data_IF_324624926309
#
_entry.id   IF_324624926309
#
_cell.length_a   1.000
_cell.length_b   1.000
_cell.length_c   1.000
_cell.angle_alpha   90.00
_cell.angle_beta   90.00
_cell.angle_gamma   90.00
#
_symmetry.space_group_name_H-M   'P 1'
#
loop_
_entity.id
_entity.type
_entity.pdbx_description
1 polymer ?
#
# COMPACT_ATOMS: atom_id res chain seq x y z
N UNK A 1 -2.00 -6.09 -32.92
CA UNK A 1 -2.79 -4.88 -32.78
C UNK A 1 -3.27 -5.12 -31.05
N UNK A 2 -3.12 -4.63 -30.29
CA UNK A 2 -3.19 -4.78 -28.61
C UNK A 2 -4.81 -4.55 -28.73
N UNK A 3 -4.72 -6.15 -27.37
CA UNK A 3 -6.40 -5.66 -27.31
C UNK A 3 -6.86 -4.55 -26.47
N UNK A 4 -7.75 -3.92 -26.86
CA UNK A 4 -8.61 -2.74 -26.19
C UNK A 4 -8.75 -2.80 -24.27
N UNK A 5 -7.94 -1.79 -23.97
CA UNK A 5 -8.11 -1.82 -22.23
C UNK A 5 -9.46 -2.23 -21.92
N UNK A 6 -9.10 -2.79 -20.56
CA UNK A 6 -10.25 -3.86 -19.78
C UNK A 6 -10.93 -2.44 -18.94
N UNK A 7 -12.00 -2.90 -18.69
CA UNK A 7 -12.53 -1.44 -17.86
C UNK A 7 -12.05 -1.87 -16.19
N UNK A 8 -12.45 -0.85 -15.49
CA UNK A 8 -11.70 -0.90 -14.30
C UNK A 8 -12.45 -1.85 -13.23
N UNK A 9 -13.89 -1.86 -13.52
CA UNK A 9 -14.52 -2.71 -12.81
C UNK A 9 -14.32 -4.43 -13.48
N UNK A 10 -13.46 -4.48 -14.10
CA UNK A 10 -13.12 -5.70 -14.14
C UNK A 10 -11.92 -6.57 -14.16
N UNK A 11 -10.86 -5.50 -13.65
CA UNK A 11 -9.27 -5.12 -12.48
C UNK A 11 -9.48 -5.39 -11.36
N UNK A 12 -10.43 -4.79 -10.65
CA UNK A 12 -10.49 -4.45 -9.53
C UNK A 12 -11.95 -4.51 -8.43
N UNK A 13 -12.12 -4.38 -7.41
CA UNK A 13 -13.65 -4.70 -6.66
C UNK A 13 -14.51 -3.58 -7.28
N UNK A 14 -15.84 -4.09 -7.06
CA UNK A 14 -16.88 -2.74 -7.99
C UNK A 14 -16.85 -1.31 -6.97
N UNK A 15 -16.74 -1.53 -5.65
CA UNK A 15 -16.71 -0.52 -4.58
C UNK A 15 -15.15 0.10 -5.16
N UNK A 16 -14.09 -0.70 -5.38
CA UNK A 16 -13.13 0.96 -5.74
C UNK A 16 -13.52 0.72 -6.93
N UNK A 17 -14.34 0.41 -8.04
CA UNK A 17 -14.54 0.57 -9.32
C UNK A 17 -15.53 1.98 -9.22
N UNK A 18 -16.17 2.30 -8.42
CA UNK A 18 -17.08 3.30 -8.13
C UNK A 18 -16.17 4.06 -7.46
N UNK A 19 -15.17 4.42 -6.59
CA UNK A 19 -14.63 5.18 -5.56
C UNK A 19 -13.44 5.68 -7.00
N UNK A 20 -12.77 5.19 -7.68
CA UNK A 20 -11.59 5.76 -8.65
C UNK A 20 -12.54 5.88 -9.85
N UNK A 21 -13.63 5.88 -10.27
CA UNK A 21 -14.06 6.65 -11.25
C UNK A 21 -14.06 7.62 -11.76
N UNK A 22 -13.79 8.99 -10.93
CA UNK A 22 -13.17 9.60 -11.06
C UNK A 22 -12.00 9.79 -11.84
N UNK A 23 -10.87 9.35 -11.34
CA UNK A 23 -9.60 9.03 -12.15
C UNK A 23 -9.68 7.53 -13.16
N UNK A 24 -10.50 7.56 -13.57
CA UNK A 24 -10.41 6.36 -14.61
C UNK A 24 -9.95 6.84 -15.79
N UNK A 25 -9.90 7.74 -16.18
CA UNK A 25 -9.27 8.56 -17.25
C UNK A 25 -7.68 8.53 -17.46
N UNK A 26 -7.38 9.21 -16.13
CA UNK A 26 -6.28 9.01 -15.90
C UNK A 26 -5.49 7.40 -15.52
N UNK A 27 -6.04 6.78 -14.84
CA UNK A 27 -5.76 5.52 -14.89
C UNK A 27 -5.33 4.80 -16.49
N UNK A 28 -6.39 5.10 -16.97
CA UNK A 28 -6.32 4.73 -18.56
C UNK A 28 -4.76 5.36 -19.51
N UNK A 29 -4.47 6.58 -18.95
CA UNK A 29 -3.46 6.91 -19.02
C UNK A 29 -1.76 6.55 -18.22
N UNK A 30 -2.09 6.47 -17.43
CA UNK A 30 -0.98 5.58 -16.67
C UNK A 30 -0.66 4.58 -17.60
N UNK A 31 -1.67 3.55 -17.84
CA UNK A 31 -1.69 2.71 -18.62
C UNK A 31 -1.25 2.38 -19.92
N UNK A 32 -1.35 3.68 -20.52
CA UNK A 32 -0.59 4.46 -21.68
C UNK A 32 0.58 4.56 -21.09
N UNK A 33 1.33 5.07 -20.52
CA UNK A 33 2.31 5.78 -19.93
C UNK A 33 3.30 4.01 -19.90
N UNK A 34 2.97 3.14 -19.54
CA UNK A 34 3.67 2.15 -18.83
C UNK A 34 3.78 1.03 -20.04
N UNK A 35 2.84 1.66 -21.02
CA UNK A 35 3.23 0.97 -22.35
C UNK A 35 4.05 1.24 -23.29
N UNK A 36 4.25 2.68 -23.44
CA UNK A 36 4.71 3.47 -23.94
C UNK A 36 6.83 3.20 -23.99
N UNK A 37 6.55 3.13 -22.26
CA UNK A 37 8.02 2.58 -21.43
C UNK A 37 8.09 1.10 -21.62
N UNK A 38 7.67 0.49 -22.36
CA UNK A 38 7.91 -0.82 -22.80
C UNK A 38 8.21 -1.00 -24.31
N UNK A 39 7.26 -0.25 -25.15
CA UNK A 39 7.74 0.16 -26.38
C UNK A 39 9.31 0.94 -26.76
N UNK A 40 9.74 1.73 -25.85
CA UNK A 40 10.69 2.71 -25.60
C UNK A 40 12.26 1.73 -25.36
N UNK A 41 11.62 0.46 -24.76
CA UNK A 41 12.90 -0.88 -24.07
C UNK A 41 13.05 -0.65 -22.66
N UNK A 42 12.02 0.14 -21.65
CA UNK A 42 12.26 0.01 -20.89
C UNK A 42 11.45 -0.74 -20.04
N UNK A 43 11.44 -0.52 -18.44
CA UNK A 43 10.74 -1.88 -17.66
C UNK A 43 10.44 -1.24 -16.60
N UNK A 44 8.92 -1.93 -16.18
CA UNK A 44 8.49 -1.20 -14.86
C UNK A 44 8.00 -2.44 -14.08
N UNK A 45 7.74 -2.55 -12.80
CA UNK A 45 7.53 -3.26 -11.42
C UNK A 45 6.36 -2.64 -10.71
N UNK A 46 5.31 -3.00 -10.09
CA UNK A 46 5.40 -4.84 -10.25
C UNK A 46 4.82 -5.41 -11.70
N UNK A 47 4.56 -6.09 -11.80
CA UNK A 47 3.96 -7.22 -12.84
C UNK A 47 2.68 -6.44 -13.50
N UNK A 48 2.32 -6.25 -14.25
CA UNK A 48 0.98 -5.44 -14.94
C UNK A 48 -0.48 -6.00 -14.15
N UNK A 49 -0.56 -6.85 -14.37
CA UNK A 49 -1.60 -7.52 -13.09
C UNK A 49 -1.69 -7.25 -11.52
N UNK A 50 -0.55 -7.20 -11.26
CA UNK A 50 -0.05 -6.42 -9.64
C UNK A 50 -0.09 -5.26 -9.22
N UNK A 51 -0.52 -4.14 -10.60
CA UNK A 51 -0.14 -2.69 -10.53
C UNK A 51 -1.51 -2.04 -9.58
N UNK A 52 -2.54 -3.04 -9.49
CA UNK A 52 -4.07 -2.53 -9.21
C UNK A 52 -4.35 -3.49 -8.10
N UNK A 53 -3.37 -4.46 -8.05
CA UNK A 53 -4.09 -5.25 -6.57
C UNK A 53 -3.95 -4.82 -5.24
N UNK A 54 -3.94 -3.81 -4.73
CA UNK A 54 -4.36 -3.34 -3.54
C UNK A 54 -5.86 -3.42 -3.35
N UNK A 55 -6.56 -2.78 -4.94
CA UNK A 55 -8.01 -2.69 -4.83
C UNK A 55 -8.64 -4.06 -5.46
N UNK A 56 -8.03 -5.31 -5.71
CA UNK A 56 -9.09 -5.92 -5.26
C UNK A 56 -9.75 -7.05 -4.05
N UNK A 57 -9.58 -6.26 -3.41
CA UNK A 57 -10.60 -6.94 -2.08
C UNK A 57 -11.25 -5.96 -2.07
N UNK A 58 -12.40 -5.97 -1.20
CA UNK A 58 -13.83 -5.31 -1.09
C UNK A 58 -13.31 -3.74 -0.20
N UNK A 59 -14.09 -2.64 -0.99
CA UNK A 59 -13.62 -1.63 -0.31
C UNK A 59 -13.86 -1.49 1.26
N UNK A 60 -15.19 -1.88 1.35
CA UNK A 60 -16.08 -1.93 2.52
C UNK A 60 -15.45 -2.46 3.61
N UNK A 61 -14.49 -3.42 3.09
CA UNK A 61 -13.86 -4.73 3.99
C UNK A 61 -12.67 -3.33 4.67
N UNK A 62 -12.12 -2.41 4.35
CA UNK A 62 -11.10 -2.05 4.70
C UNK A 62 -11.26 -1.30 5.72
N UNK A 63 -10.00 -1.87 7.32
CA UNK A 63 -10.19 -0.77 8.54
C UNK A 63 -8.79 -0.15 8.74
N UNK A 64 -7.45 -0.10 8.15
CA UNK A 64 -6.74 -0.05 8.23
C UNK A 64 -5.94 0.42 6.51
N UNK A 65 -5.22 1.51 7.14
CA UNK A 65 -4.69 1.65 5.91
C UNK A 65 -3.07 2.25 6.02
N UNK A 66 -2.19 1.21 5.41
CA UNK A 66 -0.63 1.67 5.54
C UNK A 66 -0.57 2.32 3.99
N UNK A 67 0.64 3.18 4.05
CA UNK A 67 1.05 3.77 2.83
C UNK A 67 2.67 3.68 2.67
N UNK A 68 2.88 3.19 1.63
CA UNK A 68 4.08 3.26 1.46
C UNK A 68 4.63 4.31 -0.01
N UNK A 69 6.44 4.52 -0.06
CA UNK A 69 6.59 5.16 -1.42
C UNK A 69 5.73 5.08 -2.65
N UNK A 70 6.90 3.87 -2.98
CA UNK A 70 6.77 3.58 -4.35
C UNK A 70 7.02 1.87 -4.48
N UNK A 71 6.87 1.01 -5.27
CA UNK A 71 7.18 -0.50 -5.22
C UNK A 71 8.74 -0.79 -5.35
N UNK A 72 8.80 -1.69 -4.29
CA UNK A 72 10.48 -1.80 -4.53
C UNK A 72 10.88 -2.35 -5.88
N UNK A 73 11.94 -1.49 -5.84
CA UNK A 73 12.86 -0.92 -7.06
C UNK A 73 13.05 -2.85 -7.79
N UNK A 74 13.86 -3.89 -6.83
CA UNK A 74 14.07 -4.90 -6.69
C UNK A 74 13.00 -5.84 -7.89
N UNK A 75 13.59 -6.42 -9.33
CA UNK A 75 12.89 -7.31 -9.56
C UNK A 75 12.27 -8.11 -9.35
N UNK A 76 10.95 -8.97 -9.15
CA UNK A 76 10.73 -10.29 -8.09
C UNK A 76 10.54 -10.15 -6.74
N UNK A 77 10.34 -8.22 -6.25
CA UNK A 77 10.27 -8.25 -4.97
C UNK A 77 8.48 -7.59 -4.92
N UNK A 78 8.29 -6.58 -5.53
CA UNK A 78 6.95 -6.48 -5.74
C UNK A 78 6.28 -7.03 -6.48
N UNK A 79 4.63 -6.55 -5.65
CA UNK A 79 3.42 -7.65 -5.55
C UNK A 79 2.46 -7.01 -5.31
N UNK A 80 2.66 -5.82 -5.70
CA UNK A 80 1.47 -4.74 -5.56
C UNK A 80 0.28 -4.24 -4.41
N UNK A 81 1.40 -4.86 -3.65
CA UNK A 81 0.88 -4.50 -2.50
C UNK A 81 2.67 -4.01 -1.58
N UNK A 82 1.78 -2.84 -0.83
CA UNK A 82 3.16 -2.20 -0.33
C UNK A 82 3.53 -2.90 0.54
N UNK A 83 5.17 -2.63 0.90
CA UNK A 83 5.94 -3.43 1.70
C UNK A 83 6.35 -4.93 1.38
N UNK A 84 4.96 -5.76 0.76
CA UNK A 84 5.06 -6.80 0.66
C UNK A 84 5.92 -7.31 -0.49
N UNK A 85 6.26 -8.64 -0.66
CA UNK A 85 6.98 -9.79 -1.24
C UNK A 85 6.28 -11.03 -1.70
N UNK A 86 6.76 -11.69 -2.44
CA UNK A 86 6.16 -13.43 -2.58
C UNK A 86 6.82 -13.85 -1.36
N UNK A 87 6.13 -14.98 -1.11
CA UNK A 87 6.87 -15.97 0.39
C UNK A 87 7.92 -16.36 -0.56
N UNK A 88 8.73 -16.55 -1.67
CA UNK A 88 9.57 -17.43 -1.81
C UNK A 88 10.78 -16.59 -1.70
N UNK A 89 10.39 -15.19 -2.02
CA UNK A 89 11.50 -14.07 -1.72
C UNK A 89 12.50 -13.77 -0.84
N UNK A 90 13.48 -14.26 -0.74
CA UNK A 90 14.81 -13.98 0.22
C UNK A 90 15.68 -13.35 -0.38
N UNK A 91 16.53 -12.67 0.43
CA UNK A 91 16.69 -12.01 1.38
C UNK A 91 15.44 -11.03 0.92
N UNK A 92 14.57 -11.09 2.59
CA UNK A 92 13.33 -10.10 2.80
C UNK A 92 13.96 -8.57 2.75
N UNK A 93 13.45 -7.72 1.87
CA UNK A 93 13.77 -6.03 2.02
C UNK A 93 14.31 -5.64 3.44
N UNK A 94 15.19 -5.01 3.17
CA UNK A 94 15.50 -3.98 4.88
C UNK A 94 13.95 -3.86 5.13
N UNK A 95 13.61 -2.54 4.29
CA UNK A 95 12.57 -2.09 4.90
C UNK A 95 11.27 -2.97 5.76
N UNK A 96 11.29 -4.27 5.29
CA UNK A 96 10.04 -5.42 5.41
C UNK A 96 10.60 -5.90 7.01
N UNK A 97 11.87 -6.18 6.44
CA UNK A 97 12.34 -6.57 7.96
C UNK A 97 12.54 -5.98 9.45
N UNK A 98 12.71 -4.59 9.43
CA UNK A 98 12.47 -3.50 9.91
C UNK A 98 10.53 -3.04 10.53
N UNK A 99 10.39 -3.45 9.66
CA UNK A 99 8.58 -3.76 10.26
C UNK A 99 8.40 -4.98 10.91
N UNK A 100 9.22 -6.06 10.44
CA UNK A 100 8.77 -7.04 10.91
C UNK A 100 9.63 -7.74 12.82
N UNK A 101 10.53 -6.61 12.97
CA UNK A 101 11.03 -6.33 14.35
C UNK A 101 10.04 -5.32 15.10
N UNK A 102 9.88 -4.33 14.68
CA UNK A 102 8.83 -3.68 15.25
C UNK A 102 7.26 -4.20 15.58
N UNK A 103 7.21 -5.69 14.92
CA UNK A 103 6.00 -6.46 14.69
C UNK A 103 6.00 -6.91 15.89
N UNK A 104 7.37 -7.58 15.95
CA UNK A 104 7.51 -8.58 16.73
C UNK A 104 8.16 -8.33 18.58
N UNK A 105 8.14 -6.77 18.71
CA UNK A 105 8.17 -6.15 19.73
C UNK A 105 6.85 -5.67 19.57
N UNK A 106 5.95 -5.27 19.48
CA UNK A 106 5.03 -5.00 19.74
C UNK A 106 3.91 -5.81 19.86
N UNK A 107 3.77 -6.75 19.40
CA UNK A 107 2.76 -7.68 19.58
C UNK A 107 3.14 -8.99 20.10
N UNK A 108 4.40 -9.19 20.19
CA UNK A 108 4.88 -10.50 21.13
C UNK A 108 5.14 -11.45 20.28
N UNK A 109 4.69 -11.74 18.83
CA UNK A 109 4.71 -12.54 17.73
C UNK A 109 5.77 -13.07 17.41
N UNK A 110 6.11 -14.22 17.06
CA UNK A 110 7.35 -14.60 15.83
C UNK A 110 7.70 -14.22 14.74
N UNK A 111 8.97 -13.94 14.65
CA UNK A 111 9.40 -13.48 13.60
C UNK A 111 8.80 -13.90 12.22
N UNK A 112 8.10 -13.23 11.31
CA UNK A 112 7.36 -13.98 10.09
C UNK A 112 8.31 -15.00 9.29
N UNK A 113 7.75 -16.32 8.86
CA UNK A 113 8.52 -17.16 8.02
C UNK A 113 9.07 -16.61 6.69
N UNK A 114 7.96 -15.97 5.67
CA UNK A 114 7.90 -15.31 4.68
C UNK A 114 7.79 -13.82 4.44
N UNK A 115 7.87 -13.03 3.07
CA UNK A 115 7.80 -12.01 3.24
C UNK A 115 6.43 -11.27 2.95
N UNK A 116 5.65 -12.28 2.41
CA UNK A 116 3.90 -12.13 1.97
C UNK A 116 3.06 -11.50 2.97
N UNK A 117 2.67 -10.50 2.55
CA UNK A 117 1.57 -9.58 3.67
C UNK A 117 -0.07 -9.87 3.15
N UNK A 118 -0.42 -10.73 2.03
CA UNK A 118 -1.35 -11.26 1.55
C UNK A 118 -2.48 -11.09 2.77
N UNK A 119 -2.16 -11.98 3.96
CA UNK A 119 -2.80 -12.35 4.98
C UNK A 119 -3.60 -10.86 5.96
N UNK A 120 -2.84 -9.58 5.47
CA UNK A 120 -2.94 -8.52 6.34
C UNK A 120 -3.76 -8.02 5.51
N UNK A 121 -4.08 -7.81 3.94
CA UNK A 121 -4.72 -7.28 2.99
C UNK A 121 -6.06 -7.96 3.18
N UNK A 122 -6.11 -8.88 3.24
CA UNK A 122 -7.21 -10.09 3.67
C UNK A 122 -8.09 -9.97 5.33
N UNK A 123 -7.32 -9.51 6.09
CA UNK A 123 -7.79 -8.98 6.81
C UNK A 123 -8.11 -7.37 7.13
N UNK A 124 -8.53 -7.16 5.58
CA UNK A 124 -8.87 -5.77 5.98
C UNK A 124 -7.95 -4.27 6.08
N UNK A 125 -6.38 -4.86 5.85
CA UNK A 125 -5.33 -3.65 5.80
C UNK A 125 -5.62 -3.19 4.25
N UNK A 126 -5.34 -2.41 3.79
CA UNK A 126 -5.26 -1.39 2.98
C UNK A 126 -4.08 -0.80 2.23
N UNK A 127 -2.89 -1.61 1.85
CA UNK A 127 -1.30 -2.29 1.49
C UNK A 127 -1.14 -1.28 0.12
N UNK A 128 -1.39 0.50 0.26
CA UNK A 128 -1.22 1.16 -0.83
C UNK A 128 0.27 1.84 -0.86
N UNK A 129 0.68 2.25 -2.09
CA UNK A 129 1.97 2.88 -2.51
C UNK A 129 1.22 4.49 -2.70
N UNK A 130 1.72 5.30 -2.21
CA UNK A 130 1.35 7.12 -2.88
C UNK A 130 1.79 6.56 -4.72
N UNK A 131 3.01 5.79 -5.59
CA UNK A 131 2.85 5.35 -6.49
C UNK A 131 2.87 4.36 -6.86
N UNK A 132 2.44 3.83 -7.96
CA UNK A 132 1.75 2.76 -8.14
C UNK A 132 2.85 1.77 -9.16
N UNK A 133 4.15 2.26 -9.45
CA UNK A 133 4.66 1.46 -10.03
C UNK A 133 6.56 2.28 -10.17
N UNK A 134 7.52 1.55 -10.72
CA UNK A 134 8.84 2.07 -10.73
C UNK A 134 9.30 1.18 -11.45
N UNK A 135 10.59 2.01 -11.99
CA UNK A 135 11.55 1.14 -13.07
C UNK A 135 12.41 0.68 -12.28
N UNK A 136 12.87 -0.40 -12.72
CA UNK A 136 14.12 -1.85 -12.26
C UNK A 136 15.06 -0.66 -11.75
N UNK A 137 14.98 -1.19 -10.49
CA UNK A 137 17.06 -0.39 -9.89
C UNK A 137 16.57 1.24 -9.94
N UNK A 138 15.61 1.86 -9.91
CA UNK A 138 15.42 3.09 -10.11
C UNK A 138 14.23 3.67 -8.92
N UNK A 139 14.52 3.69 -7.47
CA UNK A 139 13.74 4.07 -6.66
C UNK A 139 12.67 5.65 -7.11
N UNK A 140 11.57 5.70 -7.15
CA UNK A 140 10.88 7.07 -7.22
C UNK A 140 11.27 7.41 -8.89
N UNK A 141 11.31 6.63 -9.44
CA UNK A 141 10.98 6.82 -11.01
C UNK A 141 9.98 7.25 -11.83
N UNK A 142 8.73 6.67 -11.26
CA UNK A 142 7.95 7.19 -11.55
C UNK A 142 6.76 8.15 -11.21
N UNK A 143 7.59 8.65 -9.76
CA UNK A 143 6.82 10.35 -9.33
C UNK A 143 6.71 11.19 -10.43
N UNK A 144 5.10 11.90 -9.96
CA UNK A 144 4.84 12.93 -10.46
C UNK A 144 4.34 12.46 -12.30
N UNK A 145 4.18 10.99 -12.28
CA UNK A 145 4.00 10.47 -13.47
C UNK A 145 2.27 10.32 -13.62
N UNK A 146 1.36 10.69 -12.48
CA UNK A 146 -0.04 10.60 -12.29
C UNK A 146 -0.74 9.49 -11.39
N UNK A 147 0.44 8.83 -10.60
CA UNK A 147 -0.04 7.54 -10.02
C UNK A 147 -0.47 8.51 -8.05
N UNK A 148 -0.30 9.55 -8.16
CA UNK A 148 -0.59 10.36 -6.92
C UNK A 148 -2.01 10.72 -7.29
N UNK A 149 -2.07 11.44 -7.95
CA UNK A 149 -3.40 11.60 -8.04
C UNK A 149 -5.26 10.92 -7.83
N UNK A 150 -4.75 9.44 -8.97
CA UNK A 150 -5.17 8.11 -8.74
C UNK A 150 -5.27 7.43 -6.97
N UNK A 151 -3.91 7.64 -6.22
CA UNK A 151 -4.17 7.02 -5.02
C UNK A 151 -4.28 8.24 -4.05
N UNK A 152 -4.35 9.28 -4.26
CA UNK A 152 -5.45 11.10 -3.55
C UNK A 152 -6.56 10.20 -3.97
N UNK A 153 -7.12 10.03 -4.61
CA UNK A 153 -9.07 9.85 -5.18
C UNK A 153 -8.93 8.70 -3.95
N UNK A 154 -8.15 7.39 -4.17
CA UNK A 154 -8.58 6.28 -3.19
C UNK A 154 -8.27 6.17 -1.89
N UNK A 155 -7.40 7.45 -1.49
CA UNK A 155 -7.70 7.50 0.08
C UNK A 155 -8.57 8.52 0.49
N UNK A 156 -8.72 9.50 -0.05
CA UNK A 156 -10.30 10.41 0.00
C UNK A 156 -11.50 9.41 -0.09
N UNK A 157 -11.55 8.75 -1.19
CA UNK A 157 -12.72 8.18 -0.94
C UNK A 157 -12.70 7.37 0.23
N UNK A 158 -12.24 6.59 0.68
CA UNK A 158 -11.66 5.62 2.03
C UNK A 158 -12.21 6.10 3.21
N UNK A 159 -11.17 7.67 3.38
CA UNK A 159 -12.05 8.88 4.42
C UNK A 159 -13.32 8.95 4.50
N UNK A 160 -14.19 9.40 2.77
CA UNK A 160 -15.59 9.66 3.02
C UNK A 160 -16.50 8.36 3.30
N UNK A 161 -16.46 7.04 3.96
CA UNK A 161 -17.20 6.25 4.11
C UNK A 161 -17.38 6.45 5.21
N UNK A 162 -18.97 5.99 5.53
CA UNK A 162 -19.39 5.76 7.01
C UNK A 162 -18.68 4.95 8.02
N UNK A 163 -18.05 4.48 7.78
CA UNK A 163 -17.04 3.19 8.05
C UNK A 163 -15.95 3.44 9.26
N UNK A 164 -15.30 2.73 10.25
CA UNK A 164 -14.02 2.88 10.82
C UNK A 164 -13.12 2.58 10.10
N UNK A 165 -12.41 3.59 10.38
CA UNK A 165 -10.84 3.60 9.81
C UNK A 165 -9.66 4.38 10.56
N UNK A 166 -8.61 3.73 10.86
CA UNK A 166 -7.16 4.02 10.56
C UNK A 166 -6.25 4.07 10.01
N UNK A 167 -5.32 5.25 9.90
CA UNK A 167 -4.47 5.27 9.25
C UNK A 167 -3.06 5.59 9.80
N UNK A 168 -1.95 4.29 9.18
CA UNK A 168 -0.95 4.47 9.84
C UNK A 168 0.07 5.20 8.74
N UNK A 169 0.86 6.01 8.58
CA UNK A 169 1.54 7.22 7.75
C UNK A 169 2.78 7.12 8.06
N UNK A 170 3.92 5.82 7.47
CA UNK A 170 5.29 5.89 7.72
C UNK A 170 5.64 7.24 7.02
N UNK A 171 6.89 8.17 7.69
CA UNK A 171 7.40 8.90 7.11
C UNK A 171 6.93 10.24 6.87
N UNK A 172 7.60 11.31 6.39
CA UNK A 172 7.19 12.10 5.95
C UNK A 172 6.20 12.68 5.05
N UNK A 173 6.52 11.90 3.40
CA UNK A 173 5.56 12.16 2.68
C UNK A 173 4.13 11.26 2.98
N UNK A 174 4.01 10.33 3.97
CA UNK A 174 3.12 9.71 4.13
C UNK A 174 2.10 10.76 5.13
N UNK A 175 2.71 10.96 5.95
CA UNK A 175 2.41 12.59 7.65
C UNK A 175 1.71 13.25 6.68
N UNK A 176 1.94 13.84 5.88
CA UNK A 176 1.27 14.66 4.43
C UNK A 176 -0.36 14.29 4.05
N UNK A 177 -0.36 13.31 4.42
CA UNK A 177 -1.66 12.90 3.71
C UNK A 177 -2.59 12.50 4.87
N UNK A 178 -2.56 13.54 5.63
CA UNK A 178 -3.56 13.31 7.24
C UNK A 178 -4.47 14.47 7.04
N UNK A 179 -4.31 15.64 5.57
CA UNK A 179 -4.83 16.60 4.87
C UNK A 179 -6.42 15.83 5.06
N UNK A 180 -6.15 14.60 3.83
CA UNK A 180 -7.29 13.95 3.74
C UNK A 180 -7.74 13.13 3.94
N UNK A 181 -7.51 12.92 5.33
CA UNK A 181 -7.79 11.85 6.91
C UNK A 181 -8.70 12.91 7.77
N UNK A 182 -9.11 13.62 7.45
CA UNK A 182 -9.91 14.47 8.08
C UNK A 182 -10.77 13.69 9.55
N UNK A 183 -11.00 13.68 10.94
CA UNK A 183 -11.44 12.56 11.54
C UNK A 183 -11.17 11.24 11.93
N UNK A 184 -10.21 11.16 10.87
CA UNK A 184 -9.73 9.65 10.82
C UNK A 184 -8.80 9.59 11.92
N UNK A 185 -8.37 8.45 12.95
CA UNK A 185 -6.84 7.94 13.95
C UNK A 185 -5.73 8.05 13.19
N UNK A 186 -5.03 8.99 12.76
CA UNK A 186 -3.25 8.80 12.48
C UNK A 186 -2.48 8.38 13.29
N UNK A 187 -1.47 7.05 12.91
CA UNK A 187 -0.33 6.40 13.45
C UNK A 187 0.57 7.59 12.94
N UNK A 188 1.50 8.29 12.75
CA UNK A 188 2.76 8.89 12.23
C UNK A 188 3.91 8.41 12.88
N UNK A 189 4.21 7.85 12.22
CA UNK A 189 6.25 7.25 12.53
C UNK A 189 7.32 7.57 11.74
N UNK A 190 8.33 7.75 11.47
CA UNK A 190 9.25 7.54 10.72
C UNK A 190 9.20 6.51 9.71
N UNK A 191 9.77 6.45 8.87
CA UNK A 191 9.67 5.31 7.84
C UNK A 191 10.38 4.17 7.94
N UNK A 192 10.06 3.11 7.88
CA UNK A 192 10.96 1.39 8.05
C UNK A 192 12.06 1.64 7.79
N UNK A 193 12.46 2.70 6.51
CA UNK A 193 13.76 2.66 6.09
C UNK A 193 14.80 2.07 6.79
N UNK A 194 16.04 1.59 6.59
CA UNK A 194 17.04 1.78 7.41
C UNK A 194 17.99 3.12 7.98
N UNK A 195 17.07 4.60 7.01
CA UNK A 195 17.99 5.70 6.88
C UNK A 195 17.00 6.30 7.78
N UNK A 196 16.20 6.18 8.53
CA UNK A 196 15.06 6.49 9.07
C UNK A 196 14.45 5.57 10.34
N UNK A 197 14.45 4.20 10.21
CA UNK A 197 13.95 3.54 11.09
C UNK A 197 14.21 3.93 12.78
N UNK A 198 15.84 4.12 13.29
CA UNK A 198 16.07 4.27 14.50
C UNK A 198 15.52 5.75 14.76
N UNK A 199 14.89 6.41 13.96
CA UNK A 199 14.68 7.47 14.56
C UNK A 199 13.41 8.19 14.74
N UNK A 200 12.75 6.68 15.08
CA UNK A 200 10.73 6.99 15.28
C UNK A 200 10.11 5.77 15.01
N UNK A 201 11.03 4.83 13.95
CA UNK A 201 9.84 3.54 13.93
C UNK A 201 10.11 2.69 14.63
N UNK A 202 11.13 2.60 15.45
CA UNK A 202 10.81 1.61 16.54
C UNK A 202 10.48 2.28 17.40
N UNK A 203 10.00 1.20 18.59
CA UNK A 203 8.84 1.28 19.16
C UNK A 203 7.77 2.12 19.13
N UNK A 204 7.30 2.82 17.84
CA UNK A 204 6.43 3.06 17.69
C UNK A 204 4.67 2.20 18.17
N UNK A 205 5.12 1.12 17.74
CA UNK A 205 4.00 0.66 18.33
C UNK A 205 2.82 0.52 17.10
N UNK A 206 2.92 0.74 16.21
CA UNK A 206 1.78 1.20 15.34
C UNK A 206 0.69 -0.30 14.96
N UNK A 207 0.88 -1.34 15.25
CA UNK A 207 -0.42 -2.46 15.35
C UNK A 207 -1.19 -2.68 16.25
N UNK A 208 -0.85 -2.17 17.90
CA UNK A 208 -1.18 -2.47 18.58
C UNK A 208 -2.38 -1.19 19.15
N UNK A 209 -2.37 -0.12 18.26
CA UNK A 209 -2.35 1.24 18.53
C UNK A 209 -3.25 1.30 17.53
N UNK A 210 -2.90 0.52 16.42
CA UNK A 210 -4.26 0.58 15.36
C UNK A 210 -5.35 -0.27 15.50
N UNK A 211 -5.43 -1.18 16.45
CA UNK A 211 -6.42 -2.12 17.19
C UNK A 211 -6.89 -1.25 18.15
N UNK A 212 -5.78 -0.30 18.96
CA UNK A 212 -6.68 0.20 19.96
C UNK A 212 -8.13 1.36 19.55
N UNK A 213 -7.25 2.00 18.43
CA UNK A 213 -8.10 2.92 17.66
C UNK A 213 -9.44 2.40 17.24
N UNK A 214 -9.04 1.40 16.52
CA UNK A 214 -10.31 0.32 16.12
C UNK A 214 -11.29 0.50 16.92
N UNK A 215 -10.93 -0.64 18.04
CA UNK A 215 -11.91 -0.41 19.15
C UNK A 215 -12.74 0.28 19.86
N UNK A 216 -11.92 1.77 19.47
CA UNK A 216 -12.73 2.74 20.58
C UNK A 216 -13.58 3.34 19.00
N UNK A 217 -13.54 3.29 17.72
CA UNK A 217 -14.46 3.27 17.22
C UNK A 217 -15.38 2.27 16.92
N UNK A 218 -15.24 1.41 17.33
CA UNK A 218 -16.32 0.31 17.63
C UNK A 218 -16.06 -0.94 16.74
N UNK A 219 -14.99 -0.85 15.85
CA UNK A 219 -14.98 -1.36 15.09
C UNK A 219 -13.94 -3.02 15.05
N UNK A 220 -13.70 -3.82 14.94
CA UNK A 220 -13.55 -5.24 14.80
C UNK A 220 -11.72 -5.05 14.88
N UNK A 221 -10.62 -5.32 15.74
CA UNK A 221 -9.23 -5.25 15.62
C UNK A 221 -8.84 -5.99 14.49
N UNK A 222 -7.44 -5.91 13.88
CA UNK A 222 -7.37 -6.29 12.74
C UNK A 222 -6.62 -7.59 13.29
N UNK A 223 -6.49 -8.90 12.67
CA UNK A 223 -5.43 -10.21 12.47
C UNK A 223 -4.95 -9.84 12.11
N UNK A 224 -3.35 -9.18 12.80
CA UNK A 224 -2.12 -9.21 12.41
C UNK A 224 -0.85 -9.91 12.38
N UNK A 225 -1.39 -11.68 13.07
CA UNK A 225 -0.70 -12.24 13.20
C UNK A 225 -0.38 -13.17 11.79
N UNK A 226 1.32 -12.83 11.51
CA UNK A 226 1.60 -14.02 9.91
C UNK A 226 1.92 -15.54 10.27
N UNK A 227 2.03 -16.04 9.10
CA UNK A 227 2.47 -17.45 9.79
C UNK A 227 4.38 -17.40 9.80
#
# INVERSE_FOLDING_TARGET
>A
MTAPPKPLAELIDPGWAQALAPVEPLITEMGRFLRTEIAEGRRYLPAGQHVLRAFTRPLDDVRVLIVGQDPYPTPGHAVGLSFSVAPDVRPIPRSLTNIYTEYCADLGYPMPTTGDLTPWADNGVLLLNRVLTVAPGEPASHRGKGWEEVTECAIKALAARDEPLVAILWGRDAAGLEKWLPDVPTIVSAHPSPLSASRGFFGSRPFSRANEELMDLGAEPVEWRLP
#
